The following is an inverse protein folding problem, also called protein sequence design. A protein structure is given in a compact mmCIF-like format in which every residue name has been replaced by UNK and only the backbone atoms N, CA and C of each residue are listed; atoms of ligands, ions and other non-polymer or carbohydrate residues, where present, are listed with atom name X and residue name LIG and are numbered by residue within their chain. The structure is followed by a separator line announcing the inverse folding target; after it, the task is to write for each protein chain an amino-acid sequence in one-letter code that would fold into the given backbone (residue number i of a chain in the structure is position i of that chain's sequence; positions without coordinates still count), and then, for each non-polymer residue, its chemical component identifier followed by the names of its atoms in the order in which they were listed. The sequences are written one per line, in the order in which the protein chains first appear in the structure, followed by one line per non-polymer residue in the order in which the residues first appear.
data_IF_259383806687
#
_entry.id   IF_259383806687
#
_cell.length_a   1.000
_cell.length_b   1.000
_cell.length_c   1.000
_cell.angle_alpha   90.00
_cell.angle_beta   90.00
_cell.angle_gamma   90.00
#
_symmetry.space_group_name_H-M   'P 1'
#
loop_
_entity.id
_entity.type
_entity.pdbx_description
1 polymer ?
#
# COMPACT_ATOMS: atom_id res chain seq x y z
N UNK A 1 17.17 -5.66 -23.61
CA UNK A 1 16.76 -6.80 -24.17
C UNK A 1 16.14 -5.77 -24.77
N UNK A 2 15.82 -5.47 -26.47
CA UNK A 2 15.02 -5.05 -27.28
C UNK A 2 13.82 -6.22 -27.77
N UNK A 3 12.51 -5.35 -27.40
CA UNK A 3 11.32 -5.91 -27.15
C UNK A 3 11.09 -6.43 -28.77
N UNK A 4 11.41 -7.69 -29.15
CA UNK A 4 10.57 -7.99 -30.41
C UNK A 4 9.32 -8.89 -30.89
N UNK A 5 8.49 -8.19 -31.21
CA UNK A 5 7.16 -8.84 -31.37
C UNK A 5 6.95 -9.57 -32.03
N UNK A 6 7.71 -10.27 -33.02
CA UNK A 6 7.86 -11.18 -33.84
C UNK A 6 8.46 -12.44 -33.03
N UNK A 7 8.97 -12.31 -31.44
CA UNK A 7 9.37 -13.41 -30.54
C UNK A 7 8.02 -14.51 -30.04
N UNK A 8 6.96 -13.60 -30.14
CA UNK A 8 5.67 -13.90 -29.54
C UNK A 8 4.38 -14.62 -30.23
N UNK A 9 3.85 -15.47 -29.75
CA UNK A 9 2.32 -15.62 -30.66
C UNK A 9 2.01 -14.54 -30.75
N UNK A 10 1.40 -14.34 -32.14
CA UNK A 10 0.60 -13.78 -32.84
C UNK A 10 -0.93 -13.35 -32.10
N UNK A 11 -1.08 -12.22 -31.18
CA UNK A 11 -2.53 -12.03 -30.82
C UNK A 11 -3.63 -12.07 -31.51
N UNK A 12 -4.91 -12.70 -32.08
CA UNK A 12 -6.09 -12.66 -32.65
C UNK A 12 -7.02 -11.65 -32.30
N UNK A 13 -6.86 -11.77 -31.00
CA UNK A 13 -8.02 -11.00 -29.89
C UNK A 13 -7.89 -9.50 -30.58
N UNK A 14 -8.74 -8.76 -30.97
CA UNK A 14 -9.15 -7.20 -31.41
C UNK A 14 -8.34 -6.36 -30.16
N UNK A 15 -7.66 -5.30 -30.69
CA UNK A 15 -6.74 -4.63 -29.70
C UNK A 15 -7.91 -4.09 -28.93
N UNK A 16 -8.77 -3.12 -29.46
CA UNK A 16 -10.21 -3.10 -28.27
C UNK A 16 -10.12 -3.41 -26.83
N UNK A 17 -10.61 -5.02 -27.53
CA UNK A 17 -10.57 -6.06 -26.43
C UNK A 17 -10.02 -6.52 -25.68
N UNK A 18 -8.19 -6.53 -25.73
CA UNK A 18 -7.67 -6.32 -25.40
C UNK A 18 -7.22 -5.47 -24.13
N UNK A 19 -7.32 -4.08 -24.94
CA UNK A 19 -7.33 -2.99 -24.08
C UNK A 19 -8.40 -3.10 -22.76
N UNK A 20 -9.70 -3.56 -22.87
CA UNK A 20 -11.00 -3.68 -22.23
C UNK A 20 -10.80 -5.09 -21.09
N UNK A 21 -10.02 -5.86 -21.38
CA UNK A 21 -9.77 -7.10 -20.19
C UNK A 21 -8.89 -6.27 -19.49
N UNK A 22 -7.76 -6.22 -20.08
CA UNK A 22 -6.68 -5.92 -19.16
C UNK A 22 -7.19 -4.70 -18.09
N UNK A 23 -7.85 -3.62 -18.56
CA UNK A 23 -8.69 -2.49 -17.73
C UNK A 23 -9.54 -3.45 -16.53
N UNK A 24 -10.14 -4.79 -16.72
CA UNK A 24 -10.46 -5.53 -15.65
C UNK A 24 -9.51 -6.65 -14.95
N UNK A 25 -8.37 -6.53 -15.63
CA UNK A 25 -7.39 -7.24 -14.44
C UNK A 25 -6.55 -8.10 -15.20
N UNK A 26 -6.82 -8.65 -16.40
CA UNK A 26 -6.44 -9.41 -17.46
C UNK A 26 -5.09 -9.11 -18.49
N UNK A 27 -4.43 -9.36 -18.17
CA UNK A 27 -2.53 -9.00 -18.61
C UNK A 27 -2.02 -10.06 -20.17
N UNK A 28 -2.14 -9.64 -21.08
CA UNK A 28 -1.72 -11.10 -22.30
C UNK A 28 -0.62 -11.16 -21.70
N UNK A 29 -0.77 -13.03 -21.93
CA UNK A 29 -0.04 -13.94 -22.18
C UNK A 29 0.87 -13.70 -23.11
N UNK A 30 2.68 -13.60 -22.71
CA UNK A 30 3.10 -13.60 -23.88
C UNK A 30 3.98 -15.10 -24.69
N UNK A 31 4.07 -15.91 -23.54
CA UNK A 31 3.79 -17.25 -24.38
C UNK A 31 3.12 -18.18 -25.31
N UNK A 32 1.62 -17.62 -25.03
CA UNK A 32 0.65 -18.71 -25.89
C UNK A 32 -0.54 -17.49 -26.43
N UNK A 33 -1.05 -18.19 -27.62
CA UNK A 33 -1.94 -16.96 -28.07
C UNK A 33 -3.24 -16.88 -27.45
N UNK A 34 -3.62 -15.25 -27.82
CA UNK A 34 -5.24 -15.11 -27.61
C UNK A 34 -5.24 -15.51 -25.90
N UNK A 35 -4.50 -15.85 -25.27
CA UNK A 35 -4.41 -15.74 -23.60
C UNK A 35 -3.54 -14.86 -22.84
N UNK A 36 -4.30 -14.81 -21.39
CA UNK A 36 -4.29 -13.69 -20.60
C UNK A 36 -4.00 -14.65 -18.88
N UNK A 37 -3.39 -13.42 -18.45
CA UNK A 37 -2.69 -13.73 -17.13
C UNK A 37 -3.91 -12.95 -15.96
N UNK A 38 -4.89 -13.62 -15.14
CA UNK A 38 -5.70 -12.40 -14.32
C UNK A 38 -5.05 -12.48 -12.70
N UNK A 39 -4.98 -10.77 -12.65
CA UNK A 39 -4.62 -10.84 -11.28
C UNK A 39 -5.96 -10.89 -10.68
N UNK A 40 -6.11 -11.73 -9.38
CA UNK A 40 -6.92 -11.93 -8.37
C UNK A 40 -6.72 -11.02 -7.44
N UNK A 41 -7.71 -10.52 -6.44
CA UNK A 41 -7.73 -9.38 -5.88
C UNK A 41 -7.88 -9.91 -4.56
N UNK A 42 -6.77 -10.04 -3.46
CA UNK A 42 -6.58 -10.10 -2.40
C UNK A 42 -7.24 -9.82 -0.73
N UNK A 43 -7.71 -8.07 -1.53
CA UNK A 43 -7.80 -7.30 -0.93
C UNK A 43 -6.69 -6.25 0.02
N UNK A 44 -5.56 -7.50 1.03
CA UNK A 44 -4.53 -7.03 1.51
C UNK A 44 -3.54 -7.95 1.79
N UNK A 45 -3.16 -9.15 0.87
CA UNK A 45 -2.50 -10.23 0.82
C UNK A 45 -3.26 -11.44 2.20
N UNK A 46 -4.14 -11.21 2.26
CA UNK A 46 -4.74 -11.88 3.38
C UNK A 46 -5.88 -12.79 2.71
N UNK A 47 -6.30 -14.14 2.90
CA UNK A 47 -7.00 -15.36 2.06
C UNK A 47 -7.38 -15.87 3.25
N UNK A 48 -8.42 -16.93 2.87
CA UNK A 48 -8.95 -17.74 4.08
C UNK A 48 -8.44 -18.98 3.10
N UNK A 49 -8.41 -19.89 3.42
CA UNK A 49 -7.97 -21.68 2.97
C UNK A 49 -8.78 -21.87 1.55
N UNK A 50 -10.11 -21.66 1.63
CA UNK A 50 -11.63 -21.66 0.63
C UNK A 50 -11.08 -20.86 -0.53
N UNK A 51 -10.95 -19.37 -0.09
CA UNK A 51 -10.33 -18.56 -1.35
C UNK A 51 -9.16 -19.06 -2.07
N UNK A 52 -8.37 -19.55 -1.29
CA UNK A 52 -7.21 -19.93 -2.34
C UNK A 52 -7.19 -21.15 -2.75
N UNK A 53 -8.16 -22.48 -2.44
CA UNK A 53 -8.38 -23.77 -2.76
C UNK A 53 -9.35 -22.98 -3.99
N UNK A 54 -10.57 -22.04 -4.08
CA UNK A 54 -11.03 -21.46 -5.18
C UNK A 54 -9.82 -21.17 -6.66
N UNK A 55 -9.24 -20.42 -6.21
CA UNK A 55 -8.28 -19.90 -6.94
C UNK A 55 -7.65 -21.20 -7.98
N UNK A 56 -6.97 -22.13 -6.96
CA UNK A 56 -6.44 -23.24 -7.68
C UNK A 56 -7.18 -24.28 -8.53
N UNK A 57 -8.56 -24.01 -8.11
CA UNK A 57 -9.32 -24.69 -8.78
C UNK A 57 -9.95 -23.53 -10.23
N UNK A 58 -10.20 -22.78 -9.94
CA UNK A 58 -9.94 -21.59 -11.56
C UNK A 58 -8.60 -21.55 -11.85
N UNK A 59 -7.95 -21.97 -11.46
CA UNK A 59 -6.55 -21.84 -12.52
C UNK A 59 -6.62 -23.34 -13.42
N UNK A 60 -7.08 -24.50 -12.61
CA UNK A 60 -6.70 -25.55 -13.31
C UNK A 60 -7.66 -25.98 -14.33
N UNK A 61 -9.27 -25.11 -14.09
CA UNK A 61 -10.51 -25.07 -15.21
C UNK A 61 -10.12 -24.24 -15.83
N UNK A 62 -9.91 -23.35 -16.00
CA UNK A 62 -9.97 -22.06 -17.21
C UNK A 62 -8.93 -21.51 -17.67
N UNK A 63 -7.14 -21.71 -17.03
CA UNK A 63 -5.69 -21.04 -17.01
C UNK A 63 -5.21 -22.45 -17.42
N UNK A 64 -3.71 -22.53 -17.40
CA UNK A 64 -2.88 -23.24 -17.24
C UNK A 64 -2.29 -23.96 -16.44
N UNK A 65 -3.37 -23.85 -14.99
CA UNK A 65 -3.11 -24.61 -14.18
C UNK A 65 -1.74 -24.12 -12.89
N UNK A 66 -1.39 -22.77 -13.51
CA UNK A 66 -0.17 -22.30 -12.62
C UNK A 66 -0.66 -21.28 -12.08
N UNK A 67 -0.08 -20.84 -11.05
CA UNK A 67 -0.69 -19.36 -10.24
C UNK A 67 1.04 -19.16 -9.83
N UNK A 68 0.88 -17.47 -10.09
CA UNK A 68 1.71 -16.64 -9.64
C UNK A 68 1.74 -15.78 -8.53
N UNK A 69 2.56 -15.38 -7.13
CA UNK A 69 2.25 -14.53 -6.28
C UNK A 69 2.89 -13.33 -6.92
N UNK A 70 2.13 -12.44 -6.83
CA UNK A 70 2.70 -10.71 -7.17
C UNK A 70 3.14 -10.34 -5.84
N UNK A 71 4.17 -9.59 -6.44
CA UNK A 71 4.72 -8.44 -5.71
C UNK A 71 3.97 -7.56 -4.78
N UNK A 72 2.55 -7.54 -5.10
CA UNK A 72 1.06 -6.45 -4.62
C UNK A 72 0.62 -7.51 -4.07
N UNK A 73 0.95 -8.49 -3.42
CA UNK A 73 0.11 -9.77 -2.73
C UNK A 73 -1.37 -10.31 -3.39
N UNK A 74 -1.26 -10.15 -4.89
CA UNK A 74 -2.44 -10.67 -5.28
C UNK A 74 -2.10 -11.81 -6.15
N UNK A 75 -2.47 -12.89 -6.12
CA UNK A 75 -2.67 -14.12 -7.39
C UNK A 75 -2.89 -13.93 -8.52
N UNK A 76 -1.89 -14.11 -9.20
CA UNK A 76 -1.97 -14.28 -10.70
C UNK A 76 -2.23 -15.54 -11.18
N UNK A 77 -3.74 -15.82 -11.21
CA UNK A 77 -3.62 -17.17 -12.91
C UNK A 77 -3.16 -16.93 -14.00
N UNK A 78 -2.43 -17.77 -14.45
CA UNK A 78 -1.71 -17.83 -16.08
C UNK A 78 -2.46 -18.76 -16.99
N UNK A 79 -2.39 -17.97 -18.26
CA UNK A 79 -2.97 -18.84 -19.29
C UNK A 79 -4.36 -18.82 -19.81
N UNK A 80 -5.32 -17.90 -19.76
CA UNK A 80 -6.53 -17.97 -19.24
C UNK A 80 -6.55 -17.70 -20.85
N UNK A 81 -7.73 -18.77 -21.41
CA UNK A 81 -7.92 -18.08 -23.03
C UNK A 81 -9.30 -16.63 -23.01
N UNK A 82 -8.91 -15.68 -23.91
CA UNK A 82 -9.52 -15.15 -23.91
C UNK A 82 -11.60 -14.82 -24.01
N UNK A 83 -11.79 -16.43 -24.29
CA UNK A 83 -12.76 -16.87 -24.29
C UNK A 83 -13.54 -17.49 -22.60
N UNK A 84 -12.75 -17.62 -22.40
CA UNK A 84 -13.03 -18.21 -20.88
C UNK A 84 -12.99 -17.12 -19.82
N UNK A 85 -12.70 -16.14 -20.53
CA UNK A 85 -12.79 -14.71 -19.26
C UNK A 85 -13.72 -14.40 -18.57
N UNK A 86 -14.78 -15.02 -19.07
CA UNK A 86 -16.13 -14.10 -18.79
C UNK A 86 -16.61 -15.62 -17.07
N UNK A 87 -16.53 -16.69 -17.73
CA UNK A 87 -16.53 -17.71 -17.02
C UNK A 87 -15.90 -18.00 -15.90
N UNK A 88 -14.09 -17.49 -16.07
CA UNK A 88 -13.81 -17.23 -14.97
C UNK A 88 -13.94 -16.44 -14.04
N UNK A 89 -14.50 -15.29 -14.34
CA UNK A 89 -14.54 -14.23 -13.58
C UNK A 89 -16.42 -14.83 -12.79
N UNK A 90 -16.90 -14.95 -13.37
CA UNK A 90 -18.35 -15.63 -12.46
C UNK A 90 -18.28 -16.67 -11.56
N UNK A 91 -16.84 -17.81 -12.10
CA UNK A 91 -16.37 -18.91 -11.11
C UNK A 91 -16.12 -17.91 -9.24
N UNK A 92 -14.88 -16.88 -10.14
CA UNK A 92 -14.52 -16.37 -8.76
C UNK A 92 -15.34 -15.61 -7.93
N UNK A 93 -16.57 -15.04 -8.48
CA UNK A 93 -17.12 -14.25 -8.00
C UNK A 93 -18.12 -15.29 -6.67
N UNK A 94 -18.45 -16.54 -7.50
CA UNK A 94 -19.40 -17.15 -6.28
C UNK A 94 -18.25 -17.48 -4.85
N UNK A 95 -16.99 -17.16 -4.81
CA UNK A 95 -15.92 -17.04 -3.62
C UNK A 95 -15.97 -15.62 -2.93
N UNK A 96 -16.70 -14.62 -3.34
CA UNK A 96 -16.20 -13.23 -3.26
C UNK A 96 -14.38 -12.49 -4.07
N UNK A 97 -14.41 -13.31 -4.73
CA UNK A 97 -13.04 -13.11 -5.27
C UNK A 97 -13.62 -12.34 -6.83
N UNK A 98 -12.32 -11.15 -7.17
CA UNK A 98 -12.42 -10.39 -8.07
C UNK A 98 -11.29 -10.73 -8.94
N UNK A 99 -11.59 -10.11 -10.27
CA UNK A 99 -10.37 -9.51 -11.13
C UNK A 99 -9.94 -8.21 -10.60
N UNK A 100 -8.84 -7.71 -11.00
CA UNK A 100 -8.42 -6.13 -11.11
C UNK A 100 -6.96 -5.98 -10.90
N UNK A 101 -6.96 -4.93 -10.22
CA UNK A 101 -5.27 -4.40 -9.91
C UNK A 101 -4.74 -3.84 -10.87
N UNK A 102 -5.20 -3.18 -12.04
CA UNK A 102 -4.46 -2.79 -13.17
C UNK A 102 -4.75 -1.34 -13.55
N UNK A 103 -4.41 -0.42 -14.42
CA UNK A 103 -4.72 0.59 -15.01
C UNK A 103 -4.64 1.70 -14.06
N UNK A 104 -4.69 3.23 -14.78
CA UNK A 104 -4.35 4.55 -14.22
C UNK A 104 -5.21 4.50 -13.21
N UNK A 105 -5.33 4.04 -11.48
CA UNK A 105 -6.09 4.21 -10.70
C UNK A 105 -5.47 3.45 -9.46
N UNK A 106 -6.42 3.50 -8.60
CA UNK A 106 -6.29 3.01 -6.85
C UNK A 106 -5.64 1.72 -7.31
N UNK A 107 -4.40 1.46 -6.89
CA UNK A 107 -4.20 -0.11 -6.86
C UNK A 107 -4.60 -1.00 -5.56
N UNK A 108 -4.35 -2.51 -5.42
CA UNK A 108 -4.83 -3.09 -4.47
C UNK A 108 -3.68 -2.60 -3.57
N UNK A 109 -4.38 -2.57 -1.74
CA UNK A 109 -3.70 -1.92 -0.91
C UNK A 109 -2.43 -3.47 -0.41
N UNK A 110 -1.17 -3.16 -0.28
CA UNK A 110 -0.30 -4.21 0.33
C UNK A 110 0.09 -3.99 1.62
N UNK A 111 -0.16 -4.43 3.00
CA UNK A 111 -0.18 -4.87 4.22
C UNK A 111 0.49 -6.06 4.69
N UNK A 112 1.78 -5.55 5.92
CA UNK A 112 2.51 -7.17 6.62
C UNK A 112 1.27 -7.48 7.45
N UNK A 113 2.15 -8.37 7.88
CA UNK A 113 1.24 -9.59 8.63
C UNK A 113 1.17 -8.62 10.37
N UNK A 114 1.15 -7.25 10.50
CA UNK A 114 1.97 -6.28 11.60
C UNK A 114 0.68 -7.15 12.58
N UNK A 115 -0.63 -7.14 12.31
CA UNK A 115 -1.79 -7.61 13.36
C UNK A 115 -1.20 -8.64 14.25
N UNK A 116 -0.56 -9.82 13.30
CA UNK A 116 -0.24 -10.62 14.10
C UNK A 116 1.42 -10.74 14.64
N UNK A 117 2.08 -9.98 14.24
CA UNK A 117 3.28 -9.76 14.19
C UNK A 117 3.98 -9.54 15.58
N UNK A 118 4.93 -10.27 16.31
CA UNK A 118 5.47 -9.91 17.78
C UNK A 118 5.99 -8.24 17.79
N UNK A 119 6.63 -7.63 16.65
CA UNK A 119 6.92 -6.32 16.12
C UNK A 119 5.69 -5.38 15.77
N UNK A 120 4.24 -6.11 15.92
CA UNK A 120 3.83 -5.28 14.64
C UNK A 120 2.87 -4.19 15.78
N UNK A 121 3.08 -2.24 16.10
CA UNK A 121 2.45 -1.85 16.64
C UNK A 121 1.02 -1.74 16.46
N UNK A 122 0.70 -1.66 15.55
CA UNK A 122 -0.96 -1.24 14.73
C UNK A 122 -1.35 -2.64 14.06
N UNK A 123 -2.61 -2.50 14.25
CA UNK A 123 -3.57 -3.39 13.11
C UNK A 123 -3.44 -3.49 11.50
N UNK A 124 -2.90 -3.88 11.31
CA UNK A 124 -2.24 -3.56 9.68
C UNK A 124 -3.50 -3.78 8.60
N UNK A 125 -4.01 -5.52 9.24
CA UNK A 125 -4.98 -6.03 8.65
C UNK A 125 -6.54 -5.33 8.47
N UNK A 126 -7.01 -4.47 10.08
CA UNK A 126 -8.08 -4.11 9.54
C UNK A 126 -7.81 -2.92 9.43
N UNK A 127 -6.97 -1.84 9.29
CA UNK A 127 -6.83 -0.45 8.37
C UNK A 127 -6.22 -0.98 6.52
N UNK A 128 -5.73 -1.95 6.35
CA UNK A 128 -5.50 -2.22 5.30
C UNK A 128 -6.73 -2.64 4.21
N UNK A 129 -7.64 -2.94 4.87
CA UNK A 129 -8.90 -3.58 4.51
C UNK A 129 -10.14 -2.10 4.95
N UNK A 130 -10.39 -1.30 5.25
CA UNK A 130 -10.96 0.01 5.64
C UNK A 130 -10.42 0.82 4.21
N UNK A 131 -8.82 0.71 4.06
CA UNK A 131 -8.17 1.73 2.68
C UNK A 131 -8.85 1.18 1.59
N UNK A 132 -8.77 -0.26 1.29
CA UNK A 132 -9.18 -1.57 0.45
C UNK A 132 -10.69 -0.88 -0.21
N UNK A 133 -11.77 -1.11 1.13
CA UNK A 133 -13.15 -0.86 1.12
C UNK A 133 -13.59 0.65 0.53
N UNK A 134 -12.85 2.03 1.40
CA UNK A 134 -13.03 3.18 0.76
C UNK A 134 -12.45 3.91 -0.39
N UNK A 135 -11.17 3.27 -0.56
CA UNK A 135 -10.61 3.82 -2.01
C UNK A 135 -9.72 2.65 -2.88
N UNK A 136 -9.56 1.88 -2.80
CA UNK A 136 -9.78 0.67 -4.26
C UNK A 136 -10.71 0.72 -4.40
N UNK A 137 -11.95 -0.12 -3.56
CA UNK A 137 -13.66 -0.40 -4.25
C UNK A 137 -14.42 1.05 -4.79
N UNK A 138 -14.36 1.92 -4.09
CA UNK A 138 -14.96 3.07 -3.48
C UNK A 138 -14.32 3.98 -4.63
N UNK A 139 -13.22 4.12 -5.23
CA UNK A 139 -12.67 4.84 -5.89
C UNK A 139 -12.56 4.11 -7.51
N UNK A 140 -13.49 2.56 -7.79
CA UNK A 140 -12.99 1.71 -8.78
C UNK A 140 -13.26 2.47 -10.23
N UNK A 141 -13.82 3.37 -9.98
CA UNK A 141 -14.32 4.43 -11.27
C UNK A 141 -13.65 5.40 -11.37
N UNK A 142 -12.94 6.08 -10.23
CA UNK A 142 -12.02 7.01 -10.73
C UNK A 142 -10.77 6.60 -11.31
N UNK A 143 -10.55 7.31 -12.67
CA UNK A 143 -9.46 7.38 -13.48
C UNK A 143 -8.60 8.50 -12.82
N UNK A 144 -7.15 8.02 -12.48
CA UNK A 144 -6.49 9.04 -11.95
C UNK A 144 -5.27 8.99 -13.61
N UNK A 145 -4.39 9.82 -13.27
CA UNK A 145 -3.19 10.37 -13.98
C UNK A 145 -2.39 9.32 -14.13
N UNK A 146 -1.98 8.35 -13.14
CA UNK A 146 -1.22 7.28 -13.55
C UNK A 146 -1.73 5.97 -12.18
N UNK A 147 -1.40 5.23 -12.32
CA UNK A 147 -1.64 4.18 -10.97
C UNK A 147 -1.39 4.68 -9.62
N UNK A 148 -1.70 4.44 -8.70
CA UNK A 148 -1.66 5.42 -7.33
C UNK A 148 -1.44 4.03 -6.79
N UNK A 149 -0.14 4.02 -5.75
CA UNK A 149 -0.07 2.66 -4.63
C UNK A 149 -0.23 3.01 -3.33
N UNK A 150 -0.97 2.28 -2.39
CA UNK A 150 -1.10 2.09 -1.15
C UNK A 150 -0.36 0.77 -0.24
N UNK A 151 0.74 0.93 0.91
CA UNK A 151 1.21 0.06 1.47
C UNK A 151 1.12 0.54 3.04
N UNK A 152 0.47 -0.67 3.81
CA UNK A 152 0.56 -0.48 5.51
C UNK A 152 1.80 -1.34 5.85
N UNK A 153 2.09 -0.28 7.08
CA UNK A 153 3.53 -1.21 7.63
C UNK A 153 3.31 -1.43 9.11
N UNK A 154 2.87 -2.31 9.68
CA UNK A 154 3.04 -2.90 11.36
C UNK A 154 4.00 -1.84 12.15
N UNK A 155 5.36 -1.70 11.62
CA UNK A 155 6.25 -1.36 12.62
C UNK A 155 7.33 -0.66 11.58
N UNK A 156 8.08 -0.12 11.87
CA UNK A 156 10.12 0.59 11.33
C UNK A 156 10.70 -0.54 10.86
N UNK A 157 10.17 -2.20 10.77
CA UNK A 157 11.12 -2.74 9.87
C UNK A 157 11.02 -3.09 8.73
N UNK A 158 9.58 -2.12 8.10
CA UNK A 158 8.84 -1.86 6.86
C UNK A 158 9.13 -3.30 5.70
N UNK A 159 9.02 -4.32 5.90
CA UNK A 159 9.25 -5.32 5.65
C UNK A 159 8.27 -5.30 4.31
N UNK A 160 7.03 -4.94 4.22
CA UNK A 160 6.34 -4.50 2.77
C UNK A 160 7.05 -3.47 2.33
N UNK A 161 7.94 -2.23 3.02
CA UNK A 161 8.36 -1.34 2.23
C UNK A 161 7.13 -0.16 1.80
N UNK A 162 7.21 0.40 2.82
CA UNK A 162 5.55 1.46 2.42
C UNK A 162 6.25 2.87 2.19
N UNK A 163 7.19 3.27 2.51
CA UNK A 163 7.97 4.42 1.62
C UNK A 163 8.53 4.13 0.38
N UNK A 164 8.39 3.12 -0.79
CA UNK A 164 8.49 2.86 -1.91
C UNK A 164 7.11 3.10 -2.42
N UNK A 165 5.96 3.13 -1.97
CA UNK A 165 4.28 3.21 -2.15
C UNK A 165 4.16 4.81 -2.54
N UNK A 166 3.11 4.92 -3.38
CA UNK A 166 2.44 6.33 -3.47
C UNK A 166 2.64 7.12 -2.09
N UNK A 167 1.67 6.19 -1.46
CA UNK A 167 1.39 6.54 0.15
C UNK A 167 1.87 5.30 1.00
N UNK A 168 2.52 5.75 2.20
CA UNK A 168 2.99 4.37 2.88
C UNK A 168 2.96 5.01 4.31
N UNK A 169 2.23 3.30 4.81
CA UNK A 169 1.97 4.03 6.42
C UNK A 169 2.85 2.79 7.00
N UNK A 170 2.95 3.77 8.16
CA UNK A 170 4.00 3.05 9.06
C UNK A 170 3.80 3.33 10.57
N UNK A 171 3.12 2.18 11.53
CA UNK A 171 2.83 2.15 12.70
C UNK A 171 4.13 2.20 13.49
N UNK A 172 3.80 3.04 14.30
CA UNK A 172 4.80 3.82 15.63
C UNK A 172 4.52 3.66 17.20
N UNK A 173 5.37 3.63 17.66
CA UNK A 173 5.34 3.50 19.70
C UNK A 173 6.37 4.73 19.98
N UNK A 174 5.67 6.17 19.54
CA UNK A 174 6.65 7.43 20.24
C UNK A 174 6.46 7.26 21.62
N UNK A 175 8.19 6.85 22.35
CA UNK A 175 8.11 7.04 23.23
C UNK A 175 7.78 8.02 24.50
N UNK A 176 7.20 8.14 25.80
CA UNK A 176 6.66 9.27 26.39
C UNK A 176 7.52 8.65 27.74
N UNK A 177 8.10 9.62 28.38
CA UNK A 177 9.04 9.81 29.93
C UNK A 177 7.90 9.85 30.91
N UNK A 178 7.96 9.02 31.59
CA UNK A 178 7.60 9.50 33.04
C UNK A 178 8.72 9.38 33.98
N UNK A 179 9.81 11.23 34.45
CA UNK A 179 10.40 11.23 35.40
C UNK A 179 10.63 10.44 36.57
N UNK A 180 9.58 10.54 37.00
CA UNK A 180 9.16 10.05 38.45
C UNK A 180 10.10 8.36 38.81
N UNK A 181 8.88 7.93 38.09
CA UNK A 181 8.92 6.60 37.65
C UNK A 181 10.45 5.71 36.93
N UNK A 182 11.32 6.82 36.47
CA UNK A 182 12.50 6.73 35.99
C UNK A 182 13.73 6.08 37.06
N UNK A 183 14.57 5.06 37.24
CA UNK A 183 15.45 4.62 37.78
C UNK A 183 17.10 4.73 37.23
N UNK A 184 16.86 5.12 35.85
CA UNK A 184 17.98 5.11 35.23
C UNK A 184 18.59 3.66 35.26
N UNK A 185 18.07 2.83 35.03
CA UNK A 185 18.62 1.42 34.98
C UNK A 185 19.20 1.25 33.42
N UNK A 186 18.84 2.07 32.44
CA UNK A 186 19.90 1.57 31.39
C UNK A 186 19.32 0.54 30.69
N UNK A 187 18.10 -0.19 30.76
CA UNK A 187 17.73 -1.06 29.72
C UNK A 187 17.15 -0.70 28.72
N UNK A 188 16.13 0.35 28.42
CA UNK A 188 15.92 0.93 27.47
C UNK A 188 16.59 1.36 26.30
N UNK A 189 18.01 1.87 27.24
CA UNK A 189 19.47 1.75 25.98
C UNK A 189 19.67 0.93 25.43
N UNK A 190 19.92 -0.03 26.28
CA UNK A 190 20.23 -1.45 25.50
C UNK A 190 19.38 -2.08 24.75
N UNK A 191 18.77 -1.69 24.59
CA UNK A 191 17.21 -2.28 24.25
C UNK A 191 17.28 -1.81 22.16
N UNK A 192 17.72 -0.35 22.13
CA UNK A 192 17.43 0.65 21.36
C UNK A 192 18.10 0.18 20.14
N UNK A 193 17.66 -0.65 19.27
CA UNK A 193 18.54 -0.63 17.91
C UNK A 193 18.63 -0.15 17.09
N UNK A 194 18.93 1.62 17.43
CA UNK A 194 19.31 2.44 16.60
C UNK A 194 20.39 3.39 17.63
N UNK A 195 20.30 3.08 18.60
CA UNK A 195 21.46 3.37 19.92
C UNK A 195 20.91 5.20 19.70
N UNK A 196 19.34 5.43 19.72
CA UNK A 196 19.03 6.95 19.68
C UNK A 196 18.49 7.51 21.29
N UNK A 197 18.65 6.50 22.25
CA UNK A 197 19.06 6.74 23.40
C UNK A 197 19.77 6.29 24.31
N UNK A 198 19.89 6.99 25.66
CA UNK A 198 21.04 6.71 26.48
C UNK A 198 20.43 7.13 27.84
N UNK A 199 20.99 6.99 28.69
CA UNK A 199 21.29 7.41 30.14
C UNK A 199 21.84 9.01 30.84
N UNK A 200 21.45 9.59 30.89
CA UNK A 200 21.69 11.16 31.01
C UNK A 200 20.97 11.84 32.41
N UNK A 201 21.93 12.22 33.33
CA UNK A 201 21.94 12.46 34.82
C UNK A 201 20.71 11.35 35.72
N UNK A 202 21.04 10.07 35.53
CA UNK A 202 20.22 9.38 36.12
C UNK A 202 18.74 8.75 35.27
N UNK A 203 17.89 9.61 34.16
CA UNK A 203 17.09 9.72 33.37
C UNK A 203 17.51 8.95 31.82
N UNK A 204 16.62 8.36 31.40
CA UNK A 204 16.58 8.66 30.28
C UNK A 204 16.23 9.18 28.99
N UNK A 205 17.25 9.51 28.01
CA UNK A 205 17.50 10.95 26.83
C UNK A 205 16.99 9.89 25.99
N UNK A 206 16.42 10.68 24.92
CA UNK A 206 16.05 9.74 23.25
C UNK A 206 16.40 11.28 22.40
N UNK A 207 17.35 10.71 21.10
CA UNK A 207 17.56 11.91 20.11
C UNK A 207 16.67 11.61 19.45
N UNK A 208 15.49 12.18 19.19
CA UNK A 208 14.40 12.31 18.50
C UNK A 208 14.45 12.11 17.10
N UNK A 209 15.98 13.10 16.13
CA UNK A 209 16.13 12.84 15.17
C UNK A 209 16.69 11.64 14.95
N UNK A 210 16.86 10.73 15.48
CA UNK A 210 17.73 9.24 15.29
C UNK A 210 16.58 8.19 15.70
N UNK A 211 15.79 8.42 16.17
CA UNK A 211 14.69 7.50 16.67
C UNK A 211 13.74 7.60 15.64
N UNK A 212 13.47 5.63 15.23
CA UNK A 212 12.43 5.32 14.66
C UNK A 212 11.08 4.87 15.24
N UNK A 213 10.85 5.10 16.28
CA UNK A 213 9.70 4.78 17.11
C UNK A 213 9.24 3.60 17.24
N UNK A 214 10.01 2.85 17.03
CA UNK A 214 10.28 1.06 17.29
C UNK A 214 9.03 0.48 18.75
N UNK A 215 9.34 1.42 19.49
CA UNK A 215 8.46 1.36 21.08
C UNK A 215 9.59 -0.03 21.85
N UNK A 216 10.82 -0.22 21.13
CA UNK A 216 11.63 -1.50 21.77
C UNK A 216 12.07 -0.76 23.27
N UNK A 217 12.44 -0.02 23.52
CA UNK A 217 12.52 1.03 24.82
C UNK A 217 11.58 1.09 25.70
N UNK A 218 10.55 1.42 25.15
CA UNK A 218 9.33 1.07 26.01
C UNK A 218 8.69 -0.52 26.36
N UNK A 219 8.93 -1.79 25.68
CA UNK A 219 8.58 -2.85 26.14
C UNK A 219 9.65 -3.41 26.75
N UNK A 220 10.83 -2.28 26.71
CA UNK A 220 12.27 -3.20 28.09
C UNK A 220 12.33 -2.74 29.26
N UNK A 221 11.37 -1.28 29.81
CA UNK A 221 10.85 -0.53 30.49
C UNK A 221 10.43 -1.74 31.47
N UNK A 222 10.98 -2.51 32.86
CA UNK A 222 10.36 -3.20 33.32
C UNK A 222 9.72 -2.19 34.51
N UNK A 223 10.45 -0.96 35.08
CA UNK A 223 9.64 -0.30 35.79
C UNK A 223 8.17 0.74 35.52
N UNK A 224 7.80 0.71 34.28
CA UNK A 224 7.02 1.34 33.54
C UNK A 224 6.87 2.56 33.52
N UNK A 225 8.23 3.49 33.52
CA UNK A 225 8.82 4.30 33.55
C UNK A 225 8.76 5.04 31.83
N UNK A 226 8.64 4.37 30.98
CA UNK A 226 8.31 4.67 29.86
C UNK A 226 6.91 4.08 28.84
N UNK A 227 6.23 4.79 28.56
CA UNK A 227 4.81 4.48 27.72
C UNK A 227 4.86 5.00 26.49
N UNK A 228 3.71 5.19 25.83
CA UNK A 228 4.32 5.35 24.00
C UNK A 228 2.62 6.26 23.84
N UNK A 229 3.08 6.87 22.83
CA UNK A 229 1.77 7.58 22.10
C UNK A 229 1.82 6.59 20.64
N UNK A 230 0.77 5.96 20.97
CA UNK A 230 0.34 5.30 19.33
C UNK A 230 0.27 6.49 18.04
N UNK A 231 1.17 6.19 16.76
CA UNK A 231 1.65 7.30 16.13
C UNK A 231 1.19 6.30 14.68
N UNK A 232 1.22 7.05 13.53
CA UNK A 232 1.07 6.25 12.73
C UNK A 232 1.84 7.26 11.53
N UNK A 233 3.33 7.28 11.35
CA UNK A 233 4.01 7.89 10.17
C UNK A 233 3.32 7.72 8.50
N UNK A 234 2.75 8.63 7.92
CA UNK A 234 2.44 8.66 6.61
C UNK A 234 3.82 9.18 5.83
N UNK A 235 4.18 8.44 4.58
CA UNK A 235 5.19 8.82 3.50
C UNK A 235 4.37 9.44 2.32
N UNK A 236 5.33 9.89 1.38
CA UNK A 236 4.18 10.18 -0.04
C UNK A 236 5.17 10.27 -0.93
N UNK A 237 4.81 9.91 -2.17
CA UNK A 237 5.84 10.38 -3.36
C UNK A 237 6.62 9.12 -3.67
N UNK A 238 6.69 7.78 -3.29
CA UNK A 238 7.54 6.56 -3.09
C UNK A 238 7.14 6.25 -4.45
N UNK A 239 8.01 5.45 -4.78
CA UNK A 239 8.37 4.85 -6.63
C UNK A 239 9.22 4.23 -6.45
N UNK A 240 8.73 2.64 -6.90
CA UNK A 240 9.78 1.48 -7.30
C UNK A 240 9.45 0.94 -8.60
N UNK A 241 10.63 0.72 -9.69
CA UNK A 241 10.56 0.74 -11.05
C UNK A 241 11.38 0.77 -12.14
N UNK A 242 11.43 1.54 -13.40
CA UNK A 242 12.14 2.24 -13.93
C UNK A 242 12.90 3.16 -12.92
N UNK A 243 12.35 4.14 -11.90
CA UNK A 243 12.79 4.98 -11.76
C UNK A 243 12.58 4.67 -9.58
N UNK A 244 13.35 4.87 -9.19
CA UNK A 244 13.36 4.61 -7.40
C UNK A 244 13.17 5.89 -6.70
N UNK A 245 12.23 5.92 -5.78
CA UNK A 245 12.62 6.94 -4.84
C UNK A 245 11.54 6.19 -3.77
N UNK A 246 12.55 6.74 -2.54
CA UNK A 246 12.06 7.08 -1.38
C UNK A 246 10.96 8.07 -0.91
N UNK A 247 9.39 7.61 -0.18
CA UNK A 247 9.01 8.74 -0.13
C UNK A 247 9.01 9.40 0.78
N UNK A 248 9.03 11.09 1.24
CA UNK A 248 9.51 11.96 2.44
C UNK A 248 8.28 11.90 3.34
N UNK A 249 8.27 11.83 4.42
CA UNK A 249 7.68 11.67 5.81
C UNK A 249 6.86 12.86 5.74
N UNK A 250 5.64 12.62 6.23
CA UNK A 250 5.11 13.80 6.51
C UNK A 250 5.50 14.68 7.86
N UNK A 251 5.56 15.82 8.11
CA UNK A 251 6.05 16.20 9.35
C UNK A 251 5.00 16.05 10.82
N UNK A 252 3.97 16.01 10.62
CA UNK A 252 2.90 15.61 11.60
C UNK A 252 2.45 13.74 11.66
N UNK A 253 2.42 13.97 13.09
CA UNK A 253 2.69 11.95 13.09
C UNK A 253 0.81 11.98 13.40
N UNK A 254 0.27 11.32 12.46
CA UNK A 254 -1.28 10.97 12.58
C UNK A 254 -1.50 10.08 14.13
N UNK A 255 -2.47 10.10 14.76
CA UNK A 255 -2.48 9.48 16.21
C UNK A 255 -4.01 8.48 16.20
N UNK A 256 -4.38 8.80 14.73
CA UNK A 256 -5.87 7.96 15.21
C UNK A 256 -5.64 7.31 13.04
N UNK A 257 -6.45 6.43 13.17
CA UNK A 257 -7.11 5.78 12.01
C UNK A 257 -7.75 6.47 10.66
N UNK A 258 -8.57 7.05 11.37
CA UNK A 258 -9.41 8.65 11.21
C UNK A 258 -8.73 9.28 10.30
N UNK A 259 -7.67 9.89 10.70
CA UNK A 259 -6.90 10.86 10.02
C UNK A 259 -6.05 10.55 9.22
N UNK A 260 -5.78 9.24 9.46
CA UNK A 260 -4.69 8.45 8.35
C UNK A 260 -5.05 7.99 7.23
N UNK A 261 -7.15 7.35 7.17
CA UNK A 261 -7.77 7.63 6.26
C UNK A 261 -8.12 9.08 5.16
N UNK A 262 -8.21 9.88 6.07
CA UNK A 262 -8.44 11.44 5.53
C UNK A 262 -7.17 11.49 5.16
N UNK A 263 -5.98 11.38 5.27
CA UNK A 263 -4.59 11.78 4.88
C UNK A 263 -4.51 11.38 3.28
N UNK A 264 -5.14 9.54 3.41
CA UNK A 264 -5.40 8.83 2.27
C UNK A 264 -6.00 9.30 1.03
N UNK A 265 -6.93 10.08 1.17
CA UNK A 265 -7.80 10.46 0.60
C UNK A 265 -7.85 11.57 -0.04
N UNK A 266 -7.15 12.54 0.71
CA UNK A 266 -6.73 13.78 0.75
C UNK A 266 -5.49 13.49 -0.77
N UNK A 267 -4.58 12.71 -0.54
CA UNK A 267 -3.80 12.49 -0.85
C UNK A 267 -3.70 11.97 -2.49
N UNK A 268 -5.42 11.22 -2.65
CA UNK A 268 -5.71 10.76 -4.05
C UNK A 268 -6.38 11.66 -4.69
N UNK A 269 -7.08 12.73 -4.21
CA UNK A 269 -7.84 13.69 -4.51
C UNK A 269 -6.98 15.00 -5.02
N UNK A 270 -5.56 14.47 -4.22
CA UNK A 270 -4.93 15.72 -4.55
C UNK A 270 -4.04 15.66 -6.17
N UNK A 271 -3.52 13.95 -6.18
CA UNK A 271 -3.10 13.95 -7.23
C UNK A 271 -4.30 13.66 -8.65
N UNK A 272 -5.51 13.35 -8.22
CA UNK A 272 -6.53 13.23 -9.30
C UNK A 272 -6.52 14.87 -10.04
N UNK A 273 -6.66 16.31 -8.48
CA UNK A 273 -6.63 17.51 -9.25
C UNK A 273 -5.43 18.17 -9.89
N UNK A 274 -4.39 17.58 -9.49
CA UNK A 274 -2.93 18.55 -10.14
C UNK A 274 -2.21 17.77 -10.50
N UNK A 275 -2.42 16.31 -10.90
CA UNK A 275 -1.91 15.52 -11.93
C UNK A 275 -1.81 15.60 -13.11
N UNK A 276 -0.87 15.59 -14.12
CA UNK A 276 -0.67 15.41 -15.56
C UNK A 276 -1.16 13.98 -15.82
N UNK A 277 -1.24 14.10 -16.99
CA UNK A 277 -2.05 12.67 -17.76
C UNK A 277 -0.14 11.66 -18.08
N UNK A 278 -0.50 10.76 -17.59
CA UNK A 278 0.79 9.72 -17.74
C UNK A 278 2.24 10.34 -16.38
N UNK A 279 1.63 11.31 -15.70
CA UNK A 279 2.45 11.74 -14.56
C UNK A 279 2.29 10.92 -13.44
N UNK A 280 3.31 10.09 -12.37
CA UNK A 280 3.87 9.60 -11.08
C UNK A 280 3.02 10.50 -10.29
N UNK A 281 2.54 9.95 -9.11
CA UNK A 281 2.85 10.74 -7.74
C UNK A 281 3.80 11.59 -7.57
N UNK A 282 4.90 10.91 -7.27
CA UNK A 282 5.97 11.38 -7.01
C UNK A 282 6.39 12.55 -7.53
N UNK A 283 6.12 11.97 -9.42
CA UNK A 283 6.57 13.65 -9.90
C UNK A 283 5.39 15.21 -9.56
N UNK A 284 3.92 14.82 -9.58
CA UNK A 284 3.38 15.62 -9.38
C UNK A 284 3.65 16.25 -7.96
N UNK A 285 4.22 15.62 -6.99
CA UNK A 285 4.59 16.46 -5.76
C UNK A 285 5.97 16.94 -5.98
N UNK A 286 6.61 16.43 -6.70
CA UNK A 286 7.86 17.26 -7.16
C UNK A 286 7.57 18.37 -7.62
N UNK A 287 6.79 18.54 -8.50
CA UNK A 287 6.14 19.95 -9.25
C UNK A 287 5.61 20.78 -8.45
N UNK A 288 4.83 20.39 -7.33
CA UNK A 288 3.91 21.02 -6.81
C UNK A 288 5.05 21.80 -5.74
N UNK A 289 5.78 20.94 -4.85
CA UNK A 289 6.56 21.38 -3.87
C UNK A 289 5.99 20.49 -2.70
N UNK A 290 6.74 20.23 -1.52
CA UNK A 290 6.69 18.99 -0.69
C UNK A 290 5.87 20.11 0.56
N UNK A 291 6.18 20.96 1.21
CA UNK A 291 5.06 21.92 1.77
C UNK A 291 3.88 22.04 1.69
N UNK A 292 3.41 22.83 0.37
CA UNK A 292 2.17 22.69 -0.16
C UNK A 292 1.32 21.70 -0.11
N UNK A 293 2.11 20.21 -0.64
CA UNK A 293 1.41 19.52 -0.65
C UNK A 293 0.90 19.07 0.80
N UNK A 294 2.23 19.18 1.93
CA UNK A 294 1.58 18.47 3.17
C UNK A 294 1.07 19.56 3.92
N UNK A 295 0.62 20.44 3.49
CA UNK A 295 -0.27 21.91 3.80
C UNK A 295 -1.70 21.63 3.46
N UNK A 296 -1.72 21.07 2.22
CA UNK A 296 -3.07 20.31 1.21
C UNK A 296 -3.76 19.28 2.24
N UNK A 297 -2.54 18.25 2.40
CA UNK A 297 -3.07 17.19 3.19
C UNK A 297 -3.46 17.25 4.91
N UNK A 298 -2.86 18.48 5.48
CA UNK A 298 -3.62 18.70 6.56
C UNK A 298 -4.66 19.61 6.74
N UNK A 299 -5.34 20.40 6.01
CA UNK A 299 -6.27 20.99 5.64
C UNK A 299 -7.77 20.05 4.88
N UNK A 300 -8.40 20.54 4.94
CA UNK A 300 -10.06 20.23 4.83
C UNK A 300 -10.36 20.54 3.55
N UNK A 301 -9.38 21.46 2.52
CA UNK A 301 -10.17 22.02 1.42
C UNK A 301 -9.70 20.89 0.18
N UNK A 302 -9.12 19.93 0.16
CA UNK A 302 -9.30 18.91 -0.92
C UNK A 302 -10.77 18.03 -0.92
N UNK A 303 -10.86 18.17 0.69
CA UNK A 303 -12.47 17.09 0.91
C UNK A 303 -13.70 17.76 0.60
N UNK A 304 -13.71 19.38 1.15
CA UNK A 304 -14.88 19.95 0.61
C UNK A 304 -14.95 20.06 -1.08
N UNK A 305 -13.57 19.76 -1.89
CA UNK A 305 -14.40 20.03 -3.49
C UNK A 305 -13.84 18.71 -4.09
N UNK A 306 -14.41 17.64 -3.01
CA UNK A 306 -14.18 16.49 -3.31
C UNK A 306 -15.12 15.99 -4.71
N UNK A 307 -16.18 16.23 -4.66
CA UNK A 307 -17.29 16.35 -6.16
C UNK A 307 -16.81 16.84 -7.20
N UNK A 308 -16.37 18.46 -6.84
CA UNK A 308 -15.74 18.74 -7.90
C UNK A 308 -14.68 18.38 -8.70
N UNK A 309 -14.03 17.74 -7.90
CA UNK A 309 -12.16 16.91 -8.19
C UNK A 309 -12.60 15.96 -9.19
N UNK A 310 -13.74 15.15 -8.48
CA UNK A 310 -14.04 13.94 -8.93
C UNK A 310 -15.03 14.05 -10.63
N UNK A 311 -15.43 14.76 -10.70
CA UNK A 311 -16.44 15.73 -11.88
C UNK A 311 -15.22 15.80 -13.18
N UNK A 312 -14.04 16.68 -12.95
CA UNK A 312 -13.22 16.59 -13.37
C UNK A 312 -12.96 15.44 -14.98
N UNK A 313 -12.78 15.68 -16.18
CA UNK A 313 -12.33 14.93 -17.34
C UNK A 313 -10.91 14.92 -16.99
N UNK A 314 -10.26 13.44 -17.45
CA UNK A 314 -8.88 13.43 -17.05
C UNK A 314 -8.68 12.63 -18.97
#
# INVERSE_FOLDING_TARGET
MHYNPDMYPKCTVPAADVARVKGLGFLRDKRTADCFNCRVVTGNGKLTADKLQAIAEAASKFGSGEVALTSRMNVEVQGIPFESIEAFTAFLAKYDLEPGGTGPRVRPVVSCKGTSCVFGLIDTYGLSEKIHHLYYKGYHGVKLPHKFKIAVGGCPNNCVKPDLNDVGIIGQWVPVLNKEKCVGCGACAKACPVNACHIEGGKYICAAKDCNNCGRCVCACRVGALEYVLGYRVTLGGRWGKKAARGVALSHLFTSEKEVLAAVEKAILLFRDQGLAGERFADTIARIGMDKVEQLLLCDELLKRKEEILAKAL
#
